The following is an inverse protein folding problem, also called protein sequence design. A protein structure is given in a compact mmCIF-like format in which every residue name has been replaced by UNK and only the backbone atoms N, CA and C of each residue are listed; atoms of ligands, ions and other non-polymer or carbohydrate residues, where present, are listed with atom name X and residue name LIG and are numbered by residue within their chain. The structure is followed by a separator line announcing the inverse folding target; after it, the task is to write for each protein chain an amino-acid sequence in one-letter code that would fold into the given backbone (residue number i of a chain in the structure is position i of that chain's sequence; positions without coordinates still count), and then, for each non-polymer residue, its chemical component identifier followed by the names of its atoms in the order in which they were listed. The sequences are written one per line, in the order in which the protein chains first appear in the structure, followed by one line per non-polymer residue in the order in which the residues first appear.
data_IF_667175052804
#
_entry.id   IF_667175052804
#
_cell.length_a   1.000
_cell.length_b   1.000
_cell.length_c   1.000
_cell.angle_alpha   90.00
_cell.angle_beta   90.00
_cell.angle_gamma   90.00
#
_symmetry.space_group_name_H-M   'P 1'
#
loop_
_entity.id
_entity.type
_entity.pdbx_description
1 polymer ?
#
# COMPACT_ATOMS: atom_id res chain seq x y z
N UNK A 1 -3.74 43.64 -25.33
CA UNK A 1 -3.68 42.40 -24.12
C UNK A 1 -4.65 41.77 -24.67
N UNK A 2 -4.96 41.00 -25.36
CA UNK A 2 -5.52 39.57 -26.12
C UNK A 2 -5.23 38.34 -24.89
N UNK A 3 -6.56 37.99 -24.37
CA UNK A 3 -7.20 36.63 -24.38
C UNK A 3 -7.12 35.27 -24.97
N UNK A 4 -5.82 34.34 -25.01
CA UNK A 4 -6.34 33.77 -25.84
C UNK A 4 -6.79 32.52 -25.51
N UNK A 5 -7.81 31.60 -25.26
CA UNK A 5 -8.41 30.85 -25.04
C UNK A 5 -7.93 29.42 -25.24
N UNK A 6 -7.86 28.27 -24.55
CA UNK A 6 -7.27 26.85 -25.18
C UNK A 6 -8.63 26.28 -25.79
N UNK A 7 -9.71 27.01 -26.59
CA UNK A 7 -10.66 26.34 -27.61
C UNK A 7 -10.27 27.01 -29.26
N UNK A 8 -9.08 27.41 -29.34
CA UNK A 8 -8.91 27.66 -30.41
C UNK A 8 -7.59 26.93 -31.42
N UNK A 9 -6.96 26.38 -30.68
CA UNK A 9 -5.74 25.87 -31.08
C UNK A 9 -6.49 23.96 -32.14
N UNK A 10 -7.89 23.51 -32.20
CA UNK A 10 -8.76 22.45 -32.99
C UNK A 10 -9.07 23.21 -34.05
N UNK A 11 -9.06 24.28 -35.21
CA UNK A 11 -9.30 24.48 -36.49
C UNK A 11 -8.74 24.69 -37.38
N UNK A 12 -7.21 23.98 -37.48
CA UNK A 12 -6.39 24.31 -38.72
C UNK A 12 -5.62 23.31 -38.96
N UNK A 13 -5.81 22.27 -38.75
CA UNK A 13 -4.80 21.77 -40.60
C UNK A 13 -6.03 20.22 -40.88
N UNK A 14 -6.59 20.83 -41.49
CA UNK A 14 -6.95 19.87 -42.91
C UNK A 14 -6.48 19.43 -43.97
N UNK A 15 -6.07 17.98 -44.30
CA UNK A 15 -6.08 17.90 -45.67
C UNK A 15 -4.75 17.50 -46.25
N UNK A 16 -3.86 16.21 -46.53
CA UNK A 16 -3.61 15.82 -47.72
C UNK A 16 -3.65 14.33 -47.75
N UNK A 17 -4.41 13.66 -48.57
CA UNK A 17 -4.47 12.10 -49.01
C UNK A 17 -3.37 11.27 -49.72
N UNK A 18 -2.74 10.39 -49.06
CA UNK A 18 -1.64 9.33 -49.30
C UNK A 18 -1.69 8.36 -48.98
N UNK A 19 -2.58 7.32 -49.65
CA UNK A 19 -2.10 5.82 -49.60
C UNK A 19 -1.62 4.97 -49.71
N UNK A 20 -0.37 4.55 -48.15
CA UNK A 20 -0.14 3.59 -48.58
C UNK A 20 -0.55 2.20 -47.95
N UNK A 21 -0.33 1.46 -48.26
CA UNK A 21 -0.44 -0.17 -47.92
C UNK A 21 0.59 -0.77 -47.14
N UNK A 22 0.71 -0.78 -45.35
CA UNK A 22 1.08 -1.66 -44.99
C UNK A 22 0.73 -2.98 -44.01
N UNK A 23 0.70 -4.29 -44.54
CA UNK A 23 0.54 -5.17 -43.82
C UNK A 23 0.50 -4.92 -42.25
N UNK A 24 -0.50 -5.88 -41.60
CA UNK A 24 -0.70 -6.06 -40.07
C UNK A 24 0.04 -6.48 -39.42
N UNK A 25 0.14 -6.07 -38.33
CA UNK A 25 0.83 -6.74 -36.95
C UNK A 25 -0.28 -5.75 -35.83
N UNK A 26 -1.43 -6.96 -35.57
CA UNK A 26 -2.42 -6.20 -34.70
C UNK A 26 -1.72 -6.97 -33.24
N UNK A 27 -0.95 -6.30 -32.89
CA UNK A 27 -1.11 -6.22 -31.37
C UNK A 27 -2.16 -6.30 -30.38
N UNK A 28 -3.00 -7.09 -29.99
CA UNK A 28 -3.79 -7.24 -29.46
C UNK A 28 -3.67 -6.76 -28.23
N UNK A 29 -3.61 -5.73 -27.63
CA UNK A 29 -4.23 -4.89 -26.75
C UNK A 29 -5.51 -5.61 -26.05
N UNK A 30 -5.50 -6.25 -25.25
CA UNK A 30 -7.04 -6.88 -24.51
C UNK A 30 -6.80 -5.45 -23.17
N UNK A 31 -7.36 -4.33 -24.23
CA UNK A 31 -8.52 -3.11 -23.33
C UNK A 31 -9.73 -4.16 -23.23
N UNK A 32 -9.80 -4.38 -21.59
CA UNK A 32 -11.03 -4.76 -21.13
C UNK A 32 -12.18 -3.44 -21.30
N UNK A 33 -12.76 -2.76 -22.59
CA UNK A 33 -13.68 -1.55 -22.67
C UNK A 33 -14.59 -2.10 -21.04
N UNK A 34 -14.10 -1.74 -20.23
CA UNK A 34 -15.41 -1.71 -18.96
C UNK A 34 -16.50 -1.02 -19.50
N UNK A 35 -17.82 -1.33 -19.27
CA UNK A 35 -19.06 -0.85 -19.77
C UNK A 35 -19.06 0.41 -18.59
N UNK A 36 -19.24 1.65 -19.02
CA UNK A 36 -19.54 3.14 -18.02
C UNK A 36 -20.61 2.55 -16.80
N UNK A 37 -19.88 2.08 -14.98
CA UNK A 37 -21.23 1.68 -14.78
C UNK A 37 -20.64 -0.09 -13.77
N UNK A 38 -20.08 -0.57 -14.86
CA UNK A 38 -19.70 -1.83 -14.33
C UNK A 38 -18.32 -2.13 -13.17
N UNK A 39 -18.58 -2.83 -12.38
CA UNK A 39 -17.55 -2.90 -11.21
C UNK A 39 -16.08 -3.93 -11.88
N UNK A 40 -15.02 -3.53 -11.84
CA UNK A 40 -13.92 -4.13 -12.81
C UNK A 40 -13.25 -4.76 -12.10
N UNK A 41 -13.90 -5.47 -11.10
CA UNK A 41 -12.51 -6.06 -10.05
C UNK A 41 -11.85 -5.15 -8.99
N UNK A 42 -11.03 -5.85 -8.29
CA UNK A 42 -10.02 -5.70 -7.47
C UNK A 42 -8.74 -4.88 -7.31
N UNK A 43 -7.90 -4.52 -7.50
CA UNK A 43 -6.36 -4.08 -7.90
C UNK A 43 -5.59 -5.24 -6.50
N UNK A 44 -5.68 -6.08 -6.72
CA UNK A 44 -4.48 -6.83 -6.02
C UNK A 44 -2.89 -6.72 -6.08
N UNK A 45 -2.23 -6.35 -4.58
CA UNK A 45 -0.63 -6.39 -4.49
C UNK A 45 -0.32 -7.23 -3.97
N UNK A 46 1.02 -7.22 -3.59
CA UNK A 46 1.55 -8.46 -2.77
C UNK A 46 3.06 -7.83 -2.05
N UNK A 47 3.29 -8.12 -0.79
CA UNK A 47 4.06 -7.51 0.27
C UNK A 47 5.47 -8.04 -0.21
N UNK A 48 6.70 -7.72 -0.25
CA UNK A 48 7.35 -8.07 -0.74
C UNK A 48 8.41 -9.12 0.21
N UNK A 49 8.30 -9.22 1.52
CA UNK A 49 9.20 -9.36 2.40
C UNK A 49 9.77 -11.25 2.81
N UNK A 50 8.34 -12.14 2.06
CA UNK A 50 8.49 -13.34 1.88
C UNK A 50 9.34 -13.36 0.49
N UNK A 51 10.10 -12.89 0.38
CA UNK A 51 10.55 -12.85 -1.38
C UNK A 51 12.41 -12.45 -0.93
N UNK A 52 12.54 -11.56 0.41
CA UNK A 52 13.72 -10.85 0.67
C UNK A 52 15.19 -11.29 -0.27
N UNK A 53 15.35 -13.01 -0.15
CA UNK A 53 16.24 -13.39 -0.58
C UNK A 53 16.23 -13.49 -1.91
N UNK A 54 15.58 -12.69 -2.58
CA UNK A 54 15.48 -13.17 -4.45
C UNK A 54 16.03 -11.64 -4.82
N UNK A 55 16.53 -11.70 -6.16
CA UNK A 55 16.60 -10.61 -6.71
C UNK A 55 15.26 -9.73 -7.13
N UNK A 56 15.78 -8.32 -6.79
CA UNK A 56 14.27 -7.45 -7.37
C UNK A 56 13.42 -8.14 -8.92
N UNK A 57 14.55 -8.71 -9.83
CA UNK A 57 13.42 -9.13 -10.79
C UNK A 57 12.90 -10.21 -10.85
N UNK A 58 12.91 -10.93 -9.93
CA UNK A 58 12.51 -12.29 -9.81
C UNK A 58 11.12 -12.35 -8.99
N UNK A 59 11.31 -11.06 -7.88
CA UNK A 59 10.19 -10.65 -6.98
C UNK A 59 8.83 -10.18 -7.77
N UNK A 60 9.28 -9.40 -8.65
CA UNK A 60 8.64 -8.72 -10.06
C UNK A 60 7.75 -9.82 -10.47
N UNK A 61 8.83 -10.97 -11.45
CA UNK A 61 8.18 -12.04 -11.79
C UNK A 61 7.05 -13.13 -10.94
N UNK A 62 7.78 -13.36 -9.95
CA UNK A 62 6.82 -14.14 -8.79
C UNK A 62 5.50 -13.09 -8.35
N UNK A 63 5.68 -12.19 -8.46
CA UNK A 63 3.93 -11.37 -8.45
C UNK A 63 3.31 -11.23 -9.53
N UNK A 64 3.67 -10.68 -10.57
CA UNK A 64 3.32 -11.01 -12.19
C UNK A 64 2.88 -12.30 -12.34
N UNK A 65 3.44 -13.24 -12.24
CA UNK A 65 3.07 -14.81 -12.39
C UNK A 65 2.11 -15.21 -12.18
N UNK A 66 1.99 -14.54 -10.77
CA UNK A 66 0.54 -14.97 -9.53
C UNK A 66 -0.40 -14.06 -9.98
N UNK A 67 -0.52 -13.23 -11.23
CA UNK A 67 -2.00 -12.31 -11.71
C UNK A 67 -1.95 -11.28 -10.68
N UNK A 68 -1.15 -10.98 -9.84
CA UNK A 68 -0.95 -9.22 -9.16
C UNK A 68 -0.73 -8.39 -9.92
N UNK A 69 -1.56 -7.08 -9.49
CA UNK A 69 -1.17 -5.89 -10.23
C UNK A 69 -0.29 -5.31 -9.97
N UNK A 70 -0.23 -5.03 -8.45
CA UNK A 70 0.99 -4.27 -7.68
C UNK A 70 2.14 -5.00 -6.77
N UNK A 71 2.88 -4.65 -6.28
CA UNK A 71 4.26 -4.88 -5.34
C UNK A 71 3.69 -3.94 -4.28
N UNK A 72 4.16 -4.32 -2.95
CA UNK A 72 4.17 -3.30 -1.91
C UNK A 72 5.55 -3.56 -0.92
N UNK A 73 6.22 -2.49 -0.96
CA UNK A 73 7.53 -2.99 -0.85
C UNK A 73 7.98 -2.66 0.83
N UNK A 74 8.58 -3.30 1.36
CA UNK A 74 9.47 -3.48 2.78
C UNK A 74 11.01 -2.98 2.02
N UNK A 75 11.12 -1.83 2.64
CA UNK A 75 12.03 -1.06 2.00
C UNK A 75 13.61 -1.68 2.67
N UNK A 76 13.58 -2.28 3.95
CA UNK A 76 14.27 -2.64 4.60
C UNK A 76 14.81 -4.07 4.51
N UNK A 77 14.49 -4.92 3.28
CA UNK A 77 15.12 -6.42 2.65
C UNK A 77 15.03 -5.88 1.20
N UNK A 78 15.71 -4.27 1.35
CA UNK A 78 16.67 -3.90 -0.44
C UNK A 78 17.81 -3.48 0.23
N UNK A 79 18.17 -2.80 1.51
CA UNK A 79 19.40 -2.43 1.71
C UNK A 79 19.86 -2.71 3.16
N UNK A 80 20.88 -2.18 3.74
CA UNK A 80 22.00 -2.68 5.04
C UNK A 80 21.96 -1.66 5.70
N UNK A 81 21.75 -0.56 5.31
CA UNK A 81 21.97 0.58 6.66
C UNK A 81 20.19 1.86 6.35
N UNK A 82 19.93 1.96 4.64
CA UNK A 82 18.39 2.41 4.67
C UNK A 82 18.18 3.00 3.09
N UNK A 83 17.59 3.48 2.63
CA UNK A 83 16.66 3.86 1.51
C UNK A 83 17.51 4.79 0.99
N UNK A 84 18.15 5.63 1.73
CA UNK A 84 19.46 6.57 0.82
C UNK A 84 20.70 5.45 0.01
N UNK A 85 20.99 4.29 0.12
CA UNK A 85 21.83 3.53 -0.60
C UNK A 85 21.00 3.08 -1.67
N UNK A 86 20.00 3.12 -2.49
CA UNK A 86 19.11 2.77 -3.41
C UNK A 86 19.29 4.48 -4.19
N UNK A 87 20.46 4.96 -5.08
CA UNK A 87 20.71 5.95 -5.96
C UNK A 87 19.10 5.89 -7.00
N UNK A 88 19.29 7.40 -7.04
CA UNK A 88 18.16 7.48 -8.74
C UNK A 88 18.73 6.32 -10.00
N UNK A 89 19.78 6.16 -10.20
CA UNK A 89 19.99 5.31 -11.37
C UNK A 89 19.07 4.16 -10.92
N UNK A 90 19.39 2.99 -9.76
CA UNK A 90 18.98 2.32 -9.12
C UNK A 90 17.28 2.05 -8.97
N UNK A 91 16.57 3.43 -8.77
CA UNK A 91 15.45 3.49 -8.43
C UNK A 91 14.36 3.33 -9.80
N UNK A 92 15.27 4.38 -11.09
CA UNK A 92 14.49 3.80 -12.21
C UNK A 92 14.62 2.30 -13.00
N UNK A 93 15.68 2.08 -12.43
CA UNK A 93 16.02 0.35 -13.21
C UNK A 93 14.72 -0.56 -12.19
N UNK A 94 14.76 -0.17 -10.91
CA UNK A 94 13.90 -0.93 -10.18
C UNK A 94 12.05 -0.32 -10.62
N UNK A 95 11.95 0.58 -11.02
CA UNK A 95 10.75 0.96 -12.01
C UNK A 95 10.35 0.24 -13.22
N UNK A 96 11.59 0.05 -13.71
CA UNK A 96 11.64 -0.28 -15.30
C UNK A 96 11.66 -2.14 -14.87
N UNK A 97 11.79 -2.27 -14.08
CA UNK A 97 11.80 -3.85 -14.11
C UNK A 97 10.26 -4.07 -13.17
N UNK A 98 9.93 -3.29 -12.73
CA UNK A 98 8.36 -3.20 -12.37
C UNK A 98 7.23 -3.25 -13.43
N UNK A 99 7.68 -2.25 -14.58
CA UNK A 99 6.77 -1.76 -15.83
C UNK A 99 7.25 -3.22 -16.43
N UNK A 100 8.17 -3.74 -16.44
CA UNK A 100 8.67 -4.63 -17.56
C UNK A 100 7.81 -5.93 -16.97
N UNK A 101 7.31 -5.84 -16.17
CA UNK A 101 6.85 -6.96 -15.63
C UNK A 101 5.40 -6.70 -15.31
N UNK A 102 4.88 -5.56 -16.51
CA UNK A 102 2.94 -5.34 -16.08
C UNK A 102 2.41 -4.64 -14.65
N UNK A 103 4.24 -4.25 -13.54
CA UNK A 103 3.86 -4.38 -12.03
C UNK A 103 3.36 -2.72 -11.99
N UNK A 104 3.13 -1.99 -10.93
CA UNK A 104 2.82 -0.73 -10.20
C UNK A 104 3.45 -1.25 -8.80
N UNK A 105 3.59 -0.10 -8.37
CA UNK A 105 4.29 0.26 -6.97
C UNK A 105 2.73 0.41 -6.10
N UNK A 106 2.51 -0.35 -4.90
CA UNK A 106 1.42 -0.08 -4.35
C UNK A 106 1.69 0.91 -3.12
N UNK A 107 3.04 0.86 -3.05
CA UNK A 107 3.43 1.92 -2.01
C UNK A 107 4.68 0.93 -0.72
N UNK A 108 4.49 1.09 0.23
CA UNK A 108 5.95 0.89 1.56
C UNK A 108 5.07 0.45 2.40
N UNK A 109 5.68 -0.30 3.38
CA UNK A 109 4.96 -0.84 4.32
C UNK A 109 5.71 -1.05 5.54
N UNK A 110 6.32 -1.77 6.60
CA UNK A 110 7.33 -1.64 8.12
C UNK A 110 8.36 -0.97 7.82
N UNK A 111 7.49 0.89 7.86
CA UNK A 111 8.60 1.58 7.32
C UNK A 111 10.01 1.57 8.29
N UNK A 112 9.78 1.48 9.84
CA UNK A 112 10.39 1.72 10.20
C UNK A 112 11.19 0.47 11.30
N UNK A 113 11.01 -0.58 9.97
CA UNK A 113 11.74 -1.94 10.28
C UNK A 113 13.18 -2.01 10.05
N UNK A 114 14.26 -2.26 11.17
CA UNK A 114 15.56 -2.12 10.92
C UNK A 114 16.02 -3.14 9.69
N UNK A 115 17.28 -2.58 9.03
CA UNK A 115 17.89 -0.92 8.95
C UNK A 115 17.06 -0.19 8.53
N UNK A 116 17.43 1.09 8.75
CA UNK A 116 18.60 1.63 9.61
C UNK A 116 17.85 1.42 11.78
N UNK A 117 18.78 0.66 12.21
CA UNK A 117 18.75 0.81 13.67
C UNK A 117 18.74 2.24 14.20
N UNK A 118 17.79 1.94 15.53
CA UNK A 118 17.68 3.31 16.63
C UNK A 118 16.78 4.35 15.72
N UNK A 119 15.87 3.99 15.09
CA UNK A 119 14.57 4.59 15.05
C UNK A 119 13.25 4.38 15.95
N UNK A 120 12.64 5.61 16.58
CA UNK A 120 11.57 5.18 17.41
C UNK A 120 10.93 7.05 17.59
N UNK A 121 9.32 6.65 16.84
CA UNK A 121 8.43 7.60 16.89
C UNK A 121 8.16 8.96 18.11
N UNK A 122 7.92 7.42 19.45
CA UNK A 122 7.43 7.73 20.81
C UNK A 122 8.17 7.89 21.87
N UNK A 123 9.02 7.57 21.74
CA UNK A 123 10.39 7.47 22.81
C UNK A 123 10.22 9.20 23.12
N UNK A 124 10.83 9.24 24.85
CA UNK A 124 11.11 11.02 25.07
C UNK A 124 11.95 11.61 24.51
N UNK A 125 13.48 10.70 23.80
CA UNK A 125 14.16 11.31 23.37
C UNK A 125 14.03 12.02 21.90
N UNK A 126 14.32 13.11 22.20
CA UNK A 126 13.89 14.29 21.33
C UNK A 126 15.06 14.19 19.91
N UNK A 127 15.89 13.60 19.94
CA UNK A 127 17.07 13.14 18.77
C UNK A 127 16.91 12.34 18.31
N UNK A 128 16.40 11.17 18.73
CA UNK A 128 15.72 9.77 17.90
C UNK A 128 14.79 10.14 17.23
N UNK A 129 13.43 10.84 17.84
CA UNK A 129 12.40 11.40 17.33
C UNK A 129 12.50 11.89 16.34
N UNK A 130 13.46 12.85 16.26
CA UNK A 130 14.02 14.22 15.29
C UNK A 130 15.07 13.26 13.97
N UNK A 131 15.59 12.37 14.26
CA UNK A 131 16.02 11.24 13.00
C UNK A 131 15.52 10.44 12.77
N UNK A 132 13.81 10.25 13.30
CA UNK A 132 12.99 9.11 12.88
C UNK A 132 12.10 9.97 11.64
N UNK A 133 11.77 11.19 12.08
CA UNK A 133 11.50 11.85 10.51
C UNK A 133 11.74 12.41 9.81
N UNK A 134 13.28 12.27 10.12
CA UNK A 134 13.90 12.65 9.39
C UNK A 134 14.09 11.55 8.29
N UNK A 135 14.40 10.37 8.50
CA UNK A 135 14.09 9.06 7.84
C UNK A 135 12.78 8.97 7.00
N UNK A 136 11.66 9.01 7.84
CA UNK A 136 10.41 8.60 7.15
C UNK A 136 10.11 10.07 5.92
N UNK A 137 10.61 10.93 6.21
CA UNK A 137 11.03 11.82 4.79
C UNK A 137 11.99 11.42 3.78
N UNK A 138 12.50 10.53 4.13
CA UNK A 138 13.73 9.84 2.67
C UNK A 138 12.86 8.82 2.22
N UNK A 139 12.43 8.07 3.24
CA UNK A 139 11.09 7.06 2.65
C UNK A 139 9.92 7.61 1.42
N UNK A 140 9.29 8.82 2.23
CA UNK A 140 8.24 8.99 1.23
C UNK A 140 8.67 9.69 -0.20
N UNK A 141 10.28 10.44 -0.18
CA UNK A 141 11.05 10.58 -1.34
C UNK A 141 11.13 8.86 -2.03
N UNK A 142 11.67 8.29 -1.60
CA UNK A 142 11.84 7.01 -2.01
C UNK A 142 10.74 6.31 -2.78
N UNK A 143 9.47 6.39 -1.81
CA UNK A 143 7.99 5.57 -2.37
C UNK A 143 7.58 6.63 -3.85
N UNK A 144 7.49 7.90 -3.48
CA UNK A 144 7.68 8.76 -4.85
C UNK A 144 8.19 8.40 -6.06
N UNK A 145 9.82 8.14 -5.92
CA UNK A 145 10.53 7.81 -7.01
C UNK A 145 10.35 6.71 -7.71
N UNK A 146 9.89 5.33 -7.07
CA UNK A 146 9.13 4.90 -7.55
C UNK A 146 7.56 4.79 -8.14
N UNK A 147 7.01 5.31 -7.72
CA UNK A 147 5.56 5.77 -7.88
C UNK A 147 4.45 5.09 -7.50
N UNK A 148 4.76 5.21 -6.01
CA UNK A 148 3.83 4.66 -4.96
C UNK A 148 3.08 5.43 -4.83
N UNK A 149 2.21 5.24 -3.87
CA UNK A 149 0.79 6.35 -3.53
C UNK A 149 0.88 6.39 -1.74
N UNK A 150 0.81 5.18 -1.35
CA UNK A 150 0.76 4.41 -0.01
C UNK A 150 2.03 3.99 0.75
N UNK A 151 1.78 4.76 1.99
CA UNK A 151 3.26 4.19 3.44
C UNK A 151 2.45 3.54 4.21
N UNK A 152 2.12 2.61 4.48
CA UNK A 152 1.58 2.04 5.95
C UNK A 152 2.12 1.92 6.86
N UNK A 153 1.94 3.07 8.02
CA UNK A 153 2.86 3.00 9.48
C UNK A 153 2.03 2.02 10.37
N UNK A 154 2.59 0.66 9.90
CA UNK A 154 3.00 0.01 10.88
C UNK A 154 3.48 -0.29 12.44
N UNK A 155 5.25 -0.60 12.24
CA UNK A 155 6.00 -0.42 12.38
C UNK A 155 6.03 -0.79 14.18
N UNK A 156 5.45 -1.83 14.60
CA UNK A 156 5.00 -1.69 16.60
C UNK A 156 6.51 -1.27 17.28
N UNK A 157 7.73 -1.83 16.60
CA UNK A 157 8.01 -1.38 18.15
C UNK A 157 9.19 -0.05 17.76
N UNK A 158 8.77 0.64 16.72
CA UNK A 158 9.17 1.91 17.10
C UNK A 158 8.20 2.86 17.25
N UNK A 159 6.85 2.16 17.56
CA UNK A 159 6.12 3.12 18.14
C UNK A 159 5.22 3.07 19.27
N UNK A 160 6.18 1.93 20.43
CA UNK A 160 5.60 1.59 21.44
C UNK A 160 5.82 2.45 22.89
N UNK A 161 4.93 2.68 24.00
CA UNK A 161 5.12 3.64 24.62
C UNK A 161 6.90 4.04 25.40
N UNK A 162 7.74 3.06 25.30
CA UNK A 162 8.86 3.18 25.87
C UNK A 162 9.23 3.71 27.07
N UNK A 163 8.64 3.36 27.83
CA UNK A 163 8.20 4.07 29.53
C UNK A 163 7.67 5.45 30.13
N UNK A 164 6.54 5.89 28.95
CA UNK A 164 5.81 6.96 28.81
C UNK A 164 4.40 6.47 28.84
N UNK A 165 3.31 7.56 29.24
CA UNK A 165 2.78 7.15 29.00
C UNK A 165 1.80 6.76 27.08
N UNK A 166 0.85 6.00 27.54
CA UNK A 166 0.04 5.77 25.90
C UNK A 166 -0.92 7.40 25.42
N UNK A 167 -0.81 7.98 26.03
CA UNK A 167 -1.25 9.55 25.57
C UNK A 167 -0.60 10.40 25.36
N UNK A 168 0.76 9.79 26.30
CA UNK A 168 1.97 10.78 25.54
C UNK A 168 2.43 10.43 24.50
N UNK A 169 2.26 8.74 23.92
CA UNK A 169 3.03 8.22 22.95
C UNK A 169 2.30 8.84 21.89
N UNK A 170 0.89 8.50 22.11
CA UNK A 170 -0.03 8.96 21.07
C UNK A 170 0.38 10.18 20.29
N UNK A 171 0.22 11.48 21.59
CA UNK A 171 0.90 12.62 20.86
C UNK A 171 2.09 12.77 20.57
N UNK A 172 3.41 11.91 20.46
CA UNK A 172 4.26 12.42 19.89
C UNK A 172 4.50 11.87 18.34
N UNK A 173 3.66 10.74 18.88
CA UNK A 173 2.62 9.89 16.99
C UNK A 173 2.10 10.83 16.31
N UNK A 174 1.61 11.78 16.76
CA UNK A 174 0.43 12.42 15.87
C UNK A 174 1.53 13.65 15.67
N UNK A 175 2.17 14.13 16.23
CA UNK A 175 2.92 15.37 16.15
C UNK A 175 3.90 14.78 15.31
N UNK A 176 4.95 13.75 15.06
CA UNK A 176 5.69 12.80 14.02
C UNK A 176 5.07 12.93 12.78
N UNK A 177 4.12 12.45 12.29
CA UNK A 177 3.30 12.25 11.62
C UNK A 177 2.57 13.87 10.57
N UNK A 178 1.93 14.83 11.62
CA UNK A 178 1.95 15.62 11.60
C UNK A 178 3.52 17.07 11.03
N UNK A 179 4.54 16.25 11.62
CA UNK A 179 5.77 16.89 11.02
C UNK A 179 5.94 16.36 9.17
N UNK A 180 5.65 15.31 8.97
CA UNK A 180 5.99 14.90 7.54
C UNK A 180 4.99 15.51 6.10
N UNK A 181 3.68 15.70 7.03
CA UNK A 181 2.11 15.53 6.05
C UNK A 181 2.43 16.67 5.22
N UNK A 182 3.10 17.53 5.21
CA UNK A 182 3.19 18.67 4.16
C UNK A 182 4.17 18.09 2.64
N UNK A 183 5.14 17.42 3.45
CA UNK A 183 6.26 16.65 2.44
C UNK A 183 5.24 15.38 1.81
N UNK A 184 4.91 14.59 2.27
CA UNK A 184 3.91 13.58 1.97
C UNK A 184 2.74 14.32 1.00
N UNK A 185 2.27 15.05 0.87
CA UNK A 185 0.72 15.90 0.07
C UNK A 185 1.74 15.99 -0.93
N UNK A 186 2.78 16.69 -0.95
CA UNK A 186 3.97 17.33 -2.24
C UNK A 186 4.34 16.40 -3.07
N UNK A 187 4.57 15.50 -2.86
CA UNK A 187 5.24 14.08 -3.26
C UNK A 187 4.00 12.92 -4.03
N UNK A 188 2.56 13.56 -3.50
CA UNK A 188 1.32 12.09 -3.76
C UNK A 188 1.23 11.09 -3.21
N UNK A 189 1.77 11.39 -1.73
CA UNK A 189 1.69 10.00 -0.85
C UNK A 189 0.84 10.58 0.18
N UNK A 190 0.17 9.54 0.55
CA UNK A 190 -0.62 8.81 1.83
C UNK A 190 -0.34 8.13 2.64
N UNK A 191 0.54 8.46 3.96
CA UNK A 191 0.50 7.61 5.24
C UNK A 191 -0.78 7.29 5.70
N UNK A 192 -0.83 6.12 6.20
CA UNK A 192 -1.55 5.38 6.67
C UNK A 192 -1.37 4.90 7.81
N UNK A 193 -2.04 5.12 9.20
CA UNK A 193 -1.80 4.74 10.23
C UNK A 193 -2.56 3.16 10.15
N UNK A 194 -1.92 1.97 10.91
CA UNK A 194 -2.47 0.42 10.77
C UNK A 194 -2.52 0.49 11.92
N UNK A 195 -3.99 0.47 13.00
CA UNK A 195 -4.36 -0.14 13.76
C UNK A 195 -3.74 -1.71 13.97
N UNK A 196 -2.85 -1.81 15.05
CA UNK A 196 -2.33 -3.13 15.53
C UNK A 196 -2.67 -3.82 16.55
N UNK A 197 -2.85 -4.81 16.91
CA UNK A 197 -3.22 -5.62 17.87
C UNK A 197 -2.41 -5.43 19.37
N UNK A 198 -3.67 -5.10 20.47
CA UNK A 198 -2.38 -5.21 21.57
C UNK A 198 -0.94 -5.46 22.50
N UNK A 199 -1.14 -7.22 21.48
CA UNK A 199 0.16 -7.97 21.70
C UNK A 199 0.85 -7.54 21.25
N UNK A 200 0.94 -6.70 20.31
CA UNK A 200 2.28 -6.25 19.18
C UNK A 200 2.50 -4.83 19.82
N UNK A 201 1.78 -3.77 19.78
CA UNK A 201 1.47 -2.50 20.65
C UNK A 201 1.03 -2.09 21.45
N UNK A 202 1.14 -0.89 22.22
CA UNK A 202 0.01 -0.41 22.92
C UNK A 202 -0.29 0.72 23.01
N UNK A 203 0.18 1.19 21.24
CA UNK A 203 -0.27 2.51 20.22
C UNK A 203 -1.01 2.65 19.40
N UNK A 204 -2.25 2.58 19.16
CA UNK A 204 -3.30 2.30 18.23
C UNK A 204 -3.80 0.77 18.16
N UNK A 205 -4.31 0.91 18.69
CA UNK A 205 -5.17 -0.43 19.01
C UNK A 205 -6.30 -1.29 17.72
N UNK A 206 -7.12 -0.06 17.40
CA UNK A 206 -8.71 -0.03 17.29
C UNK A 206 -8.55 0.65 15.80
N UNK A 207 -9.34 0.44 14.63
CA UNK A 207 -9.68 1.60 13.31
C UNK A 207 -10.46 2.61 14.60
N UNK A 208 -11.23 2.70 15.47
CA UNK A 208 -11.42 3.98 16.09
C UNK A 208 -10.32 5.07 16.67
N UNK A 209 -9.33 4.52 17.34
CA UNK A 209 -8.31 4.99 17.31
C UNK A 209 -7.73 5.23 16.34
N UNK A 210 -7.19 4.76 15.20
CA UNK A 210 -6.55 4.75 14.49
C UNK A 210 -7.71 6.54 12.94
N UNK A 211 -8.89 6.26 13.10
CA UNK A 211 -9.29 7.32 12.63
C UNK A 211 -9.63 8.27 13.87
N UNK A 212 -9.62 8.27 15.13
CA UNK A 212 -9.30 9.93 15.95
C UNK A 212 -7.99 10.24 15.63
N UNK A 213 -6.86 9.50 15.68
CA UNK A 213 -5.59 9.92 15.51
C UNK A 213 -5.42 10.90 13.87
N UNK A 214 -5.86 10.59 12.97
CA UNK A 214 -5.89 10.80 11.61
C UNK A 214 -7.13 12.12 11.42
N UNK A 215 -8.01 12.34 12.26
CA UNK A 215 -8.97 13.38 12.59
C UNK A 215 -8.10 14.33 13.63
N UNK A 216 -7.55 14.14 14.26
CA UNK A 216 -6.95 15.04 15.03
C UNK A 216 -5.61 15.91 14.26
N UNK A 217 -4.63 15.14 13.61
CA UNK A 217 -4.07 15.63 12.82
C UNK A 217 -4.43 16.72 11.42
N UNK A 218 -5.63 16.62 11.21
CA UNK A 218 -6.47 16.66 10.13
C UNK A 218 -5.88 17.61 9.04
N UNK A 219 -5.21 16.20 8.49
CA UNK A 219 -4.23 16.72 7.19
C UNK A 219 -4.34 15.72 6.08
N UNK A 220 -4.77 15.89 4.56
CA UNK A 220 -5.25 14.91 3.84
C UNK A 220 -4.22 13.80 3.51
N UNK A 221 -2.76 13.75 3.65
CA UNK A 221 -2.06 12.45 3.39
C UNK A 221 -1.59 12.17 4.32
N UNK A 222 -2.77 12.38 5.69
CA UNK A 222 -2.88 11.24 6.90
C UNK A 222 -4.25 10.70 6.83
N UNK A 223 -4.16 9.26 6.34
CA UNK A 223 -5.35 8.48 6.54
C UNK A 223 -5.12 7.29 7.28
N UNK A 224 -5.84 6.23 7.13
CA UNK A 224 -5.81 4.86 8.30
C UNK A 224 -5.93 4.19 7.03
N UNK A 225 -5.63 2.66 7.36
CA UNK A 225 -5.97 1.55 6.87
C UNK A 225 -6.78 0.38 7.16
N UNK A 226 -7.14 -1.24 6.90
CA UNK A 226 -7.40 -1.93 7.78
C UNK A 226 -6.94 -3.12 6.92
N UNK A 227 -6.54 -3.91 8.27
CA UNK A 227 -6.24 -5.59 8.27
C UNK A 227 -6.65 -6.49 8.79
N UNK A 228 -7.22 -7.33 8.15
CA UNK A 228 -7.59 -8.34 8.51
C UNK A 228 -7.09 -8.88 9.75
N UNK A 229 -6.13 -9.16 9.46
CA UNK A 229 -5.06 -9.82 11.04
C UNK A 229 -5.01 -9.43 12.05
N UNK A 230 -5.25 -7.86 11.89
CA UNK A 230 -4.89 -7.01 13.02
C UNK A 230 -6.19 -6.41 13.57
N UNK A 231 -7.29 -6.88 13.36
CA UNK A 231 -8.56 -6.56 14.04
C UNK A 231 -8.80 -7.28 15.06
N UNK A 232 -7.90 -8.26 15.75
CA UNK A 232 -7.73 -8.43 16.99
C UNK A 232 -8.64 -8.68 18.47
N UNK A 233 -8.69 -7.24 18.42
CA UNK A 233 -9.00 -5.98 19.41
C UNK A 233 -10.42 -5.88 18.85
N UNK A 234 -10.81 -5.94 17.84
CA UNK A 234 -12.22 -5.21 17.20
C UNK A 234 -13.32 -6.03 17.69
N UNK A 235 -14.38 -5.95 18.26
CA UNK A 235 -15.51 -6.20 18.71
C UNK A 235 -16.79 -6.40 17.47
N UNK A 236 -16.71 -5.54 16.21
CA UNK A 236 -18.04 -6.08 15.36
C UNK A 236 -17.01 -6.88 13.93
N UNK A 237 -17.86 -7.41 13.30
CA UNK A 237 -17.55 -7.86 12.15
C UNK A 237 -16.55 -6.95 11.02
N UNK A 238 -15.96 -7.68 10.39
CA UNK A 238 -15.20 -7.18 9.18
C UNK A 238 -16.37 -5.96 8.25
N UNK A 239 -16.94 -6.48 8.06
CA UNK A 239 -17.99 -5.98 7.31
C UNK A 239 -18.78 -4.53 7.82
N UNK A 240 -19.14 -4.93 9.02
CA UNK A 240 -19.72 -3.78 9.70
C UNK A 240 -18.32 -2.38 9.79
N UNK A 241 -17.08 -2.93 10.11
CA UNK A 241 -15.93 -2.06 10.24
C UNK A 241 -15.87 -1.22 9.51
N UNK A 242 -15.68 -1.89 8.22
CA UNK A 242 -15.66 -1.56 6.97
C UNK A 242 -16.58 -0.36 6.58
N UNK A 243 -17.82 -0.57 5.88
CA UNK A 243 -18.87 0.24 6.13
C UNK A 243 -18.47 1.30 7.27
N UNK A 244 -18.06 1.26 8.15
CA UNK A 244 -18.28 2.42 9.00
C UNK A 244 -17.31 3.14 9.01
N UNK A 245 -15.95 2.45 8.54
CA UNK A 245 -14.60 3.53 8.80
C UNK A 245 -14.48 3.77 6.60
N UNK A 246 -15.32 3.01 6.04
CA UNK A 246 -14.85 2.91 4.24
C UNK A 246 -14.27 4.73 4.03
N UNK A 247 -14.95 5.94 4.78
CA UNK A 247 -14.48 7.11 3.66
C UNK A 247 -13.21 6.98 4.44
N UNK A 248 -12.10 6.66 5.64
CA UNK A 248 -11.28 6.75 6.28
C UNK A 248 -10.06 5.78 5.60
N UNK A 249 -10.49 4.12 4.96
CA UNK A 249 -9.72 3.24 4.78
C UNK A 249 -8.55 3.32 3.48
N UNK A 250 -7.88 3.58 3.67
CA UNK A 250 -7.52 4.03 2.08
C UNK A 250 -6.54 3.09 1.38
N UNK A 251 -6.53 1.35 2.38
CA UNK A 251 -5.50 0.40 1.85
C UNK A 251 -6.11 -0.85 2.86
N UNK A 252 -6.36 -1.78 2.39
CA UNK A 252 -6.89 -3.02 2.82
C UNK A 252 -5.06 -4.36 2.54
N UNK A 253 -4.44 -4.51 3.72
CA UNK A 253 -4.21 -6.08 4.05
C UNK A 253 -4.86 -7.12 4.43
N UNK A 254 -4.66 -8.37 3.42
CA UNK A 254 -5.47 -9.36 3.73
C UNK A 254 -4.42 -10.14 3.97
N UNK A 255 -4.50 -11.33 4.76
CA UNK A 255 -3.81 -12.34 5.11
C UNK A 255 -4.80 -13.76 5.85
N UNK A 256 -4.74 -14.75 6.42
CA UNK A 256 -5.40 -15.18 6.90
C UNK A 256 -5.41 -14.98 8.30
N UNK A 257 -6.41 -15.01 9.00
CA UNK A 257 -6.00 -14.80 10.28
C UNK A 257 -4.83 -15.62 11.22
N UNK A 258 -4.25 -15.25 11.91
CA UNK A 258 -2.81 -15.69 12.20
C UNK A 258 -1.47 -15.37 11.41
N UNK A 259 -1.62 -14.79 9.97
CA UNK A 259 -0.53 -13.97 9.33
C UNK A 259 -0.29 -15.21 8.54
N UNK A 260 -1.15 -16.10 8.40
CA UNK A 260 -0.22 -16.85 7.06
C UNK A 260 -1.05 -16.82 5.74
N UNK A 261 -0.49 -17.58 4.42
CA UNK A 261 -0.95 -17.42 3.45
C UNK A 261 -2.57 -17.79 3.16
N UNK A 262 -3.05 -17.32 2.48
CA UNK A 262 -4.21 -17.23 2.01
C UNK A 262 -4.60 -18.80 1.32
N UNK A 263 -5.95 -19.78 2.26
CA UNK A 263 -6.39 -20.49 1.39
C UNK A 263 -5.20 -22.05 2.58
N UNK A 264 -5.24 -21.45 3.52
CA UNK A 264 -4.46 -22.26 4.70
C UNK A 264 -5.38 -22.11 5.88
N UNK A 265 -6.28 -21.54 5.85
CA UNK A 265 -7.52 -21.09 6.69
C UNK A 265 -8.84 -21.04 6.31
N UNK A 266 -9.43 -20.35 6.91
CA UNK A 266 -11.36 -20.15 6.25
C UNK A 266 -11.42 -18.73 5.67
N UNK A 267 -10.36 -18.07 5.18
CA UNK A 267 -10.41 -16.43 4.76
C UNK A 267 -11.68 -16.95 3.82
N UNK A 268 -11.51 -17.91 2.68
CA UNK A 268 -12.22 -18.08 1.39
C UNK A 268 -13.96 -17.93 1.70
N UNK A 269 -14.19 -18.44 3.07
CA UNK A 269 -15.55 -17.89 3.24
C UNK A 269 -15.88 -16.95 4.12
N UNK A 270 -14.64 -16.54 5.14
CA UNK A 270 -15.39 -15.66 6.38
C UNK A 270 -15.15 -14.35 5.54
N UNK A 271 -14.42 -13.59 4.53
CA UNK A 271 -14.02 -12.58 4.13
C UNK A 271 -14.70 -12.13 3.05
N UNK A 272 -16.21 -13.27 2.60
CA UNK A 272 -17.05 -12.96 1.14
C UNK A 272 -17.61 -11.70 1.85
N UNK A 273 -17.99 -11.79 2.95
CA UNK A 273 -19.23 -10.32 3.74
C UNK A 273 -18.92 -8.86 3.53
N UNK A 274 -17.15 -8.75 4.08
CA UNK A 274 -15.98 -7.40 4.14
C UNK A 274 -15.82 -7.30 2.11
N UNK A 275 -15.44 -8.08 1.56
CA UNK A 275 -15.16 -8.33 0.27
C UNK A 275 -16.52 -7.41 -0.57
N UNK A 276 -17.70 -8.53 -0.12
CA UNK A 276 -19.02 -7.73 -0.69
C UNK A 276 -19.21 -6.47 -0.76
N UNK A 277 -18.71 -5.52 0.84
CA UNK A 277 -18.91 -4.35 0.87
C UNK A 277 -18.01 -3.60 0.17
N UNK A 278 -16.61 -4.15 0.11
CA UNK A 278 -16.23 -3.47 -0.79
C UNK A 278 -16.32 -3.11 -2.14
N UNK A 279 -16.61 -4.54 -2.62
CA UNK A 279 -17.47 -4.19 -4.22
C UNK A 279 -18.37 -3.27 -3.87
N UNK A 280 -19.39 -3.48 -3.42
CA UNK A 280 -20.64 -2.13 -3.13
C UNK A 280 -19.99 -1.18 -3.49
N UNK A 281 -18.97 -0.76 -2.02
CA UNK A 281 -18.59 0.45 -2.09
C UNK A 281 -17.39 0.79 -3.07
N UNK A 282 -17.55 0.01 -4.48
CA UNK A 282 -16.48 0.63 -5.28
C UNK A 282 -14.96 0.92 -5.34
N UNK A 283 -14.51 -0.18 -4.17
CA UNK A 283 -13.54 0.01 -3.16
C UNK A 283 -12.38 -0.30 -4.56
N UNK A 284 -11.40 1.22 -5.14
CA UNK A 284 -10.83 1.18 -6.01
C UNK A 284 -8.90 1.00 -5.71
N UNK A 285 -8.84 0.90 -4.67
CA UNK A 285 -7.37 1.29 -4.06
C UNK A 285 -6.74 -0.28 -4.02
N UNK A 286 -5.76 -0.25 -3.59
CA UNK A 286 -5.62 -1.47 -3.38
C UNK A 286 -5.03 -2.25 -2.37
N UNK A 287 -5.48 -3.64 -2.37
CA UNK A 287 -5.63 -5.10 -1.25
C UNK A 287 -4.76 -5.87 -1.55
N UNK A 288 -3.51 -5.42 -0.16
CA UNK A 288 -1.65 -6.13 -0.07
C UNK A 288 -2.43 -7.49 0.61
N UNK A 289 -1.55 -8.32 -0.12
CA UNK A 289 -1.56 -9.81 0.57
C UNK A 289 -0.29 -9.45 1.43
N UNK A 290 -0.05 -8.94 2.63
CA UNK A 290 0.98 -9.26 3.77
C UNK A 290 1.05 -10.81 4.63
N UNK A 291 1.80 -11.14 4.94
CA UNK A 291 2.08 -12.40 5.87
C UNK A 291 3.16 -12.52 6.38
N UNK A 292 3.24 -13.02 7.56
CA UNK A 292 4.52 -13.52 8.26
C UNK A 292 4.70 -14.68 8.63
N UNK A 293 4.11 -16.11 8.18
CA UNK A 293 4.96 -17.12 7.44
C UNK A 293 5.59 -17.42 6.24
N UNK A 294 6.87 -16.58 6.18
CA UNK A 294 7.57 -16.91 4.98
C UNK A 294 7.87 -18.58 4.59
N UNK A 295 7.36 -19.80 5.15
CA UNK A 295 8.40 -20.81 5.49
C UNK A 295 7.70 -22.06 4.18
N UNK A 296 6.71 -21.04 3.12
CA UNK A 296 6.13 -21.66 2.19
C UNK A 296 6.99 -21.57 1.41
N UNK A 297 8.06 -20.09 0.97
CA UNK A 297 8.58 -19.68 -0.24
C UNK A 297 7.35 -18.73 -1.20
N UNK A 298 8.25 -17.18 -1.39
CA UNK A 298 7.47 -16.73 -1.51
C UNK A 298 6.45 -17.10 -3.11
N UNK A 299 6.80 -17.96 -4.10
CA UNK A 299 6.34 -18.28 -5.19
C UNK A 299 4.69 -18.91 -4.21
N UNK A 300 4.89 -19.63 -3.59
CA UNK A 300 3.30 -20.80 -3.04
C UNK A 300 2.84 -19.48 -2.17
N UNK A 301 3.14 -18.75 -1.53
CA UNK A 301 2.46 -17.70 -1.20
C UNK A 301 1.56 -16.91 -2.02
N UNK A 302 2.35 -16.75 -3.12
CA UNK A 302 1.62 -15.94 -3.85
C UNK A 302 0.43 -16.11 -4.93
N UNK A 303 0.92 -17.14 -5.30
CA UNK A 303 0.20 -18.46 -5.88
C UNK A 303 -1.29 -18.88 -5.31
N UNK A 304 -1.75 -19.48 -4.10
CA UNK A 304 -2.10 -20.21 -3.61
C UNK A 304 -3.19 -19.27 -3.25
N UNK A 305 -2.55 -17.38 -2.16
CA UNK A 305 -3.29 -16.34 -2.04
C UNK A 305 -3.74 -15.64 -3.04
N UNK A 306 -3.68 -15.69 -4.29
CA UNK A 306 -4.20 -15.14 -5.54
C UNK A 306 -5.77 -15.87 -5.35
N UNK A 307 -5.36 -17.62 -5.87
CA UNK A 307 -6.32 -18.75 -6.34
C UNK A 307 -7.22 -18.37 -5.32
N UNK A 308 -6.97 -18.19 -4.21
CA UNK A 308 -7.93 -17.97 -2.82
C UNK A 308 -8.87 -16.50 -3.15
N UNK A 309 -8.37 -15.24 -3.39
CA UNK A 309 -8.60 -13.97 -3.55
C UNK A 309 -9.42 -14.26 -5.08
N UNK A 310 -9.33 -14.86 -5.66
CA UNK A 310 -10.50 -15.24 -7.00
C UNK A 310 -11.28 -16.21 -6.42
N UNK A 311 -11.56 -17.07 -5.71
CA UNK A 311 -12.63 -17.75 -4.95
C UNK A 311 -13.53 -16.60 -3.92
N UNK A 312 -12.89 -15.62 -3.60
CA UNK A 312 -13.49 -14.97 -2.74
C UNK A 312 -14.66 -13.96 -4.21
N UNK A 313 -13.69 -13.64 -5.03
CA UNK A 313 -14.15 -12.87 -5.93
C UNK A 313 -15.63 -13.08 -6.94
N UNK A 314 -15.38 -14.63 -7.20
CA UNK A 314 -16.39 -15.24 -7.56
C UNK A 314 -17.48 -15.65 -6.79
N UNK A 315 -17.84 -15.36 -5.67
CA UNK A 315 -18.43 -15.63 -4.69
C UNK A 315 -19.23 -14.54 -4.48
N UNK A 316 -18.75 -13.06 -4.98
CA UNK A 316 -19.98 -11.75 -5.00
C UNK A 316 -20.35 -11.87 -5.73
N UNK A 317 -22.25 -11.10 -5.35
CA UNK A 317 -23.35 -10.90 -6.08
C UNK A 317 -23.06 -9.14 -6.98
#
# INVERSE_FOLDING_TARGET
MSNYSRRDFIKTSGGILGAAALSGLTLNCHQNETVPGEWAGFNFAMCNESMAELSWAEQCRIVSDAGYEGIEIAAFTLVKEGVQEINPARRKEMVSVMKDAGLECAGLHWLLAPPPKGLHFTTPDVAVRRKTVAYLETLIDFCGDLGGNYMIFGSPKQRDTKGISVEQAKKYFAEGLAAVADHARQRDIEILVEPLGNKTTDVVNTLAEASQLAGQINHPAIQMMFDFNNTVDETELFDVLLRKYHKNIHHVHVQEMGGKYLGTGTAVNDYVKAFQVLKDMRYNRWISLEVFDFSPGGRTIATESMRTLKQIEGKLT
#
